data_IF_413362265770
#
_entry.id   IF_413362265770
#
_cell.length_a   1.000
_cell.length_b   1.000
_cell.length_c   1.000
_cell.angle_alpha   90.00
_cell.angle_beta   90.00
_cell.angle_gamma   90.00
#
_symmetry.space_group_name_H-M   'P 1'
#
loop_
_entity.id
_entity.type
_entity.pdbx_description
1 polymer ?
#
# COMPACT_ATOMS: atom_id res chain seq x y z
N UNK A 1 -5.73 -3.26 11.13
CA UNK A 1 -4.77 -2.69 10.46
C UNK A 1 -4.81 -0.82 10.20
N UNK A 2 -3.44 -0.25 10.19
CA UNK A 2 -4.10 1.38 9.92
C UNK A 2 -2.99 1.18 8.48
N UNK A 3 -3.49 2.14 7.30
CA UNK A 3 -3.29 2.28 6.25
C UNK A 3 -2.26 3.68 6.61
N UNK A 4 -1.45 4.00 5.74
CA UNK A 4 -0.45 5.43 5.87
C UNK A 4 -0.18 5.72 4.02
N UNK A 5 -0.87 6.43 3.31
CA UNK A 5 -0.59 6.60 2.00
C UNK A 5 0.65 7.78 2.33
N UNK A 6 1.29 8.14 0.82
CA UNK A 6 1.97 9.38 0.49
C UNK A 6 3.26 9.58 1.26
N UNK A 7 3.79 8.41 2.04
CA UNK A 7 5.33 8.68 2.91
C UNK A 7 6.24 8.51 1.81
N UNK A 8 6.72 9.95 2.05
CA UNK A 8 8.03 10.06 1.30
C UNK A 8 9.02 9.92 1.74
N UNK A 9 10.05 9.27 1.05
CA UNK A 9 11.48 8.82 0.94
C UNK A 9 12.52 9.64 0.26
N UNK A 10 13.56 9.60 0.46
CA UNK A 10 14.76 9.89 -0.47
C UNK A 10 14.87 8.68 -1.12
N UNK A 11 15.58 8.68 -2.62
CA UNK A 11 16.01 7.25 -2.87
C UNK A 11 16.47 6.54 -2.14
N UNK A 12 18.03 7.40 -1.66
CA UNK A 12 18.55 6.28 -0.65
C UNK A 12 17.43 6.47 1.04
N UNK A 13 17.63 5.50 0.88
CA UNK A 13 16.85 5.10 2.25
C UNK A 13 17.10 3.94 2.82
N UNK A 14 17.45 3.86 4.12
CA UNK A 14 17.21 2.50 4.66
C UNK A 14 15.88 1.80 5.11
N UNK A 15 15.31 0.16 5.25
CA UNK A 15 14.26 0.23 6.07
C UNK A 15 13.85 0.66 7.14
N UNK A 16 14.95 1.00 8.26
CA UNK A 16 14.93 1.26 9.46
C UNK A 16 14.33 2.94 9.49
N UNK A 17 14.64 3.84 8.59
CA UNK A 17 13.95 4.87 8.13
C UNK A 17 12.37 5.25 7.85
N UNK A 18 11.88 3.76 7.26
CA UNK A 18 10.42 4.03 7.04
C UNK A 18 9.51 3.26 8.06
N UNK A 19 10.55 3.14 9.29
CA UNK A 19 10.46 2.33 10.39
C UNK A 19 9.90 3.86 11.12
N UNK A 20 11.15 4.20 11.19
CA UNK A 20 11.23 5.69 12.23
C UNK A 20 9.92 6.59 11.33
N UNK A 21 10.12 7.00 10.25
CA UNK A 21 8.82 7.92 9.79
C UNK A 21 7.71 7.65 10.42
N UNK A 22 6.95 6.40 10.19
CA UNK A 22 5.88 5.68 10.30
C UNK A 22 5.43 5.60 11.55
N UNK A 23 6.44 5.67 12.75
CA UNK A 23 6.15 5.76 14.21
C UNK A 23 6.21 7.30 14.58
N UNK A 24 6.89 7.98 13.70
CA UNK A 24 7.18 9.31 14.21
C UNK A 24 5.22 9.82 13.82
N UNK A 25 5.02 9.71 12.64
CA UNK A 25 3.61 10.34 12.03
C UNK A 25 2.44 9.52 13.01
N UNK A 26 2.87 8.23 12.97
CA UNK A 26 1.62 7.59 14.01
C UNK A 26 1.94 8.02 15.68
N UNK A 27 3.04 8.48 16.21
CA UNK A 27 3.65 9.63 17.06
C UNK A 27 3.16 8.45 18.40
N UNK A 28 3.90 7.09 17.99
CA UNK A 28 4.63 5.94 18.88
C UNK A 28 5.78 5.88 18.79
N UNK A 29 6.43 4.87 19.59
CA UNK A 29 7.56 4.22 19.86
C UNK A 29 8.05 3.23 18.36
N UNK A 30 9.06 3.18 17.54
CA UNK A 30 9.13 2.15 16.70
C UNK A 30 8.77 0.49 16.83
N UNK A 31 9.17 0.71 18.33
CA UNK A 31 8.68 -0.88 19.36
C UNK A 31 7.86 -1.21 19.30
N UNK A 32 6.66 0.01 19.23
CA UNK A 32 5.06 -0.65 19.18
C UNK A 32 4.25 -1.23 17.89
N UNK A 33 5.36 -1.02 16.64
CA UNK A 33 4.82 -1.14 15.41
C UNK A 33 5.46 -3.18 15.34
N UNK A 34 4.26 -3.65 15.32
CA UNK A 34 4.91 -5.25 15.25
C UNK A 34 4.79 -5.55 14.23
N UNK A 35 3.71 -4.95 12.91
CA UNK A 35 4.11 -5.51 11.55
C UNK A 35 4.41 -4.27 10.45
N UNK A 36 4.74 -4.06 9.43
CA UNK A 36 4.87 -3.07 8.41
C UNK A 36 4.75 -3.78 7.45
N UNK A 37 4.07 -3.51 6.10
CA UNK A 37 3.39 -4.20 5.01
C UNK A 37 3.75 -3.20 4.14
N UNK A 38 4.43 -2.72 2.79
CA UNK A 38 4.32 -2.37 2.18
C UNK A 38 3.44 -2.47 1.23
N UNK A 39 2.58 -1.72 0.66
CA UNK A 39 1.26 -2.12 0.15
C UNK A 39 1.72 -1.56 -1.42
N UNK A 40 2.35 -0.41 -2.01
CA UNK A 40 2.61 0.33 -2.96
C UNK A 40 3.99 0.75 -2.66
N UNK A 41 4.90 0.99 -3.69
CA UNK A 41 6.03 1.89 -3.61
C UNK A 41 5.52 2.41 -4.94
N UNK A 42 6.00 3.77 -5.09
CA UNK A 42 5.72 4.81 -6.46
C UNK A 42 6.90 5.71 -6.29
N UNK A 43 7.25 6.19 -7.81
CA UNK A 43 8.19 7.04 -7.64
C UNK A 43 7.75 8.62 -7.98
N UNK A 44 7.93 9.44 -7.34
CA UNK A 44 7.84 10.77 -7.67
C UNK A 44 9.02 11.30 -8.11
N UNK A 45 9.42 11.85 -9.53
CA UNK A 45 10.17 12.26 -10.43
C UNK A 45 9.59 14.03 -10.80
N UNK A 46 9.00 14.40 -10.79
CA UNK A 46 8.31 16.00 -10.85
C UNK A 46 9.08 16.75 -10.86
N UNK A 47 10.38 16.67 -9.79
CA UNK A 47 11.45 17.63 -9.03
C UNK A 47 12.75 16.83 -10.06
N UNK A 48 13.61 17.06 -11.01
CA UNK A 48 14.80 16.00 -11.18
C UNK A 48 15.52 16.49 -10.30
N UNK A 49 15.68 17.70 -9.54
CA UNK A 49 16.50 17.65 -8.36
C UNK A 49 16.38 16.92 -6.91
N UNK A 50 14.90 16.51 -6.45
CA UNK A 50 14.53 15.60 -5.42
C UNK A 50 13.82 14.60 -6.61
N UNK A 51 14.48 13.05 -6.38
CA UNK A 51 13.24 12.05 -6.53
C UNK A 51 12.82 11.64 -5.23
N UNK A 52 12.28 11.39 -4.93
CA UNK A 52 11.94 10.76 -3.65
C UNK A 52 10.50 9.33 -4.28
N UNK A 53 10.60 8.22 -3.49
CA UNK A 53 10.01 7.14 -3.31
C UNK A 53 8.85 7.46 -2.44
N UNK A 54 7.31 7.15 -3.03
CA UNK A 54 6.08 7.27 -2.32
C UNK A 54 5.64 5.83 -1.71
N UNK A 55 5.89 5.95 -0.90
CA UNK A 55 5.15 4.29 -0.02
C UNK A 55 3.26 4.58 0.72
N UNK A 56 2.92 3.44 0.31
CA UNK A 56 1.87 2.96 1.04
C UNK A 56 2.00 2.02 1.47
N UNK A 57 1.73 1.55 3.14
CA UNK A 57 2.00 0.70 4.36
C UNK A 57 1.26 0.94 5.41
N UNK A 58 0.74 -0.54 5.33
CA UNK A 58 -0.02 -1.41 6.40
C UNK A 58 0.97 -0.81 7.59
N UNK A 59 0.48 -1.07 8.49
CA UNK A 59 1.09 -0.95 10.08
C UNK A 59 0.11 -1.61 11.29
N UNK A 60 0.66 -2.62 11.67
CA UNK A 60 0.15 -3.28 12.97
C UNK A 60 0.62 -2.75 13.95
N UNK A 61 -0.63 -1.98 14.80
CA UNK A 61 -0.18 -1.68 15.93
C UNK A 61 -1.18 -1.96 17.14
N UNK A 62 -0.62 -2.30 18.46
CA UNK A 62 -1.36 -2.69 19.52
C UNK A 62 -3.09 -1.90 19.73
N UNK A 63 -3.14 -0.82 19.56
CA UNK A 63 -3.51 0.58 20.05
C UNK A 63 -3.85 1.00 18.81
N UNK A 64 -4.66 0.42 18.01
CA UNK A 64 -4.99 1.24 16.78
C UNK A 64 -6.01 2.12 16.82
N UNK A 65 -7.49 1.73 17.68
CA UNK A 65 -8.10 2.98 17.56
C UNK A 65 -7.92 3.94 18.50
N UNK A 66 -6.71 3.89 19.51
CA UNK A 66 -6.65 5.01 20.34
C UNK A 66 -5.66 6.05 19.41
N UNK A 67 -4.53 5.48 18.39
CA UNK A 67 -3.97 5.87 17.46
C UNK A 67 -4.80 6.86 16.18
N UNK A 68 -5.48 6.34 15.89
CA UNK A 68 -6.66 6.74 15.13
C UNK A 68 -7.51 8.14 15.41
N UNK A 69 -7.51 7.79 16.49
CA UNK A 69 -8.63 9.34 17.86
C UNK A 69 -7.12 10.10 18.09
N UNK A 70 -5.76 9.84 17.78
CA UNK A 70 -4.81 11.14 18.30
C UNK A 70 -4.31 11.86 16.89
N UNK A 71 -4.15 10.75 16.05
CA UNK A 71 -3.71 11.33 14.88
C UNK A 71 -5.06 11.37 13.40
N UNK A 72 -5.49 12.47 13.39
CA UNK A 72 -6.16 13.37 12.38
C UNK A 72 -5.44 13.67 11.17
N UNK A 73 -4.64 12.78 10.72
CA UNK A 73 -4.48 13.19 9.46
C UNK A 73 -4.96 12.41 8.26
N UNK A 74 -5.21 13.13 7.21
CA UNK A 74 -5.99 12.56 5.85
C UNK A 74 -4.85 10.92 5.25
N UNK A 75 -3.65 11.12 5.97
CA UNK A 75 -2.80 10.11 5.16
C UNK A 75 -2.89 9.16 6.36
N UNK A 76 -3.58 8.43 6.86
CA UNK A 76 -3.91 7.96 7.92
C UNK A 76 -5.53 7.26 7.69
N UNK A 77 -5.29 6.24 7.57
CA UNK A 77 -7.03 5.58 7.85
C UNK A 77 -7.17 3.99 8.11
N UNK A 78 -7.70 3.50 8.57
CA UNK A 78 -8.23 2.25 8.97
C UNK A 78 -8.45 1.12 7.59
N UNK A 79 -8.14 0.12 7.78
CA UNK A 79 -8.16 -0.77 6.28
C UNK A 79 -8.15 -2.54 7.24
N UNK A 80 -10.10 -2.52 6.49
CA UNK A 80 -10.26 -4.26 5.96
C UNK A 80 -9.18 -4.91 4.86
N UNK A 81 -9.13 -6.02 5.44
CA UNK A 81 -8.53 -6.99 4.11
C UNK A 81 -9.71 -7.26 3.78
N UNK A 82 -10.02 -6.96 2.85
CA UNK A 82 -11.43 -7.55 1.82
C UNK A 82 -10.62 -8.23 0.76
N UNK A 83 -10.67 -9.92 1.11
CA UNK A 83 -10.05 -11.03 0.16
C UNK A 83 -10.97 -10.90 -0.94
N UNK A 84 -10.46 -11.02 -2.56
CA UNK A 84 -10.59 -10.58 -3.94
C UNK A 84 -11.52 -11.54 -3.96
N UNK A 85 -12.57 -11.70 -4.77
CA UNK A 85 -13.67 -12.47 -5.38
C UNK A 85 -13.85 -12.32 -6.17
N UNK A 86 -13.40 -13.43 -6.74
CA UNK A 86 -13.82 -13.45 -8.57
C UNK A 86 -14.65 -13.85 -9.14
N UNK A 87 -15.56 -12.94 -10.30
CA UNK A 87 -16.53 -13.10 -10.92
C UNK A 87 -17.21 -14.51 -10.80
N UNK A 88 -18.44 -14.42 -11.22
CA UNK A 88 -19.48 -15.52 -11.01
C UNK A 88 -18.81 -16.12 -12.39
N UNK A 89 -18.30 -16.98 -13.46
CA UNK A 89 -18.39 -17.29 -14.48
C UNK A 89 -19.60 -17.32 -15.68
N UNK A 90 -19.75 -17.26 -16.98
CA UNK A 90 -20.88 -17.36 -17.67
C UNK A 90 -21.38 -18.49 -17.36
N UNK A 91 -22.82 -18.78 -17.80
CA UNK A 91 -23.45 -20.07 -17.66
C UNK A 91 -23.60 -20.78 -19.33
N UNK A 92 -22.70 -19.77 -20.52
CA UNK A 92 -22.62 -20.60 -21.32
C UNK A 92 -21.01 -21.12 -21.53
N UNK A 93 -21.02 -22.26 -21.87
CA UNK A 93 -19.58 -22.86 -22.27
C UNK A 93 -19.14 -22.26 -23.25
N UNK A 94 -17.86 -21.99 -23.53
CA UNK A 94 -16.98 -21.83 -24.79
C UNK A 94 -17.29 -22.76 -25.96
N UNK A 95 -17.21 -22.98 -27.17
CA UNK A 95 -16.81 -23.70 -27.99
C UNK A 95 -15.57 -23.97 -27.90
N UNK A 96 -14.75 -23.05 -27.86
CA UNK A 96 -13.04 -22.82 -28.24
C UNK A 96 -12.67 -21.83 -27.14
N UNK A 97 -11.67 -22.47 -27.28
CA UNK A 97 -10.04 -21.45 -26.17
C UNK A 97 -10.80 -19.88 -26.69
N UNK A 98 -10.52 -18.87 -25.04
CA UNK A 98 -10.54 -17.78 -26.01
C UNK A 98 -9.16 -17.17 -26.78
N UNK A 99 -8.98 -16.59 -27.69
CA UNK A 99 -7.68 -16.21 -28.55
C UNK A 99 -7.30 -14.39 -27.66
N UNK A 100 -6.07 -14.39 -27.25
CA UNK A 100 -5.64 -13.47 -26.65
C UNK A 100 -4.80 -12.57 -27.65
N UNK A 101 -5.06 -11.43 -28.21
CA UNK A 101 -4.30 -10.51 -29.31
C UNK A 101 -3.51 -9.65 -28.66
N UNK A 102 -2.35 -9.57 -28.67
CA UNK A 102 -1.43 -8.79 -27.84
C UNK A 102 -1.02 -8.71 -25.95
N UNK A 103 -0.28 -8.12 -25.74
CA UNK A 103 0.45 -8.21 -24.22
C UNK A 103 0.06 -6.76 -23.81
N UNK A 104 -0.80 -6.07 -23.99
CA UNK A 104 -1.04 -4.95 -22.75
C UNK A 104 -1.58 -5.33 -21.60
N UNK A 105 -2.52 -4.45 -21.13
CA UNK A 105 -2.52 -4.83 -19.46
C UNK A 105 -3.78 -6.14 -19.61
N UNK A 106 -4.67 -5.60 -20.66
CA UNK A 106 -5.84 -6.69 -20.34
C UNK A 106 -4.86 -7.82 -20.80
N UNK A 107 -4.30 -8.09 -21.65
CA UNK A 107 -3.91 -9.28 -22.39
C UNK A 107 -2.91 -9.85 -21.32
N UNK A 108 -2.44 -9.53 -20.89
CA UNK A 108 -1.40 -9.55 -19.58
C UNK A 108 -2.24 -10.56 -18.24
N UNK A 109 -3.48 -9.98 -18.22
CA UNK A 109 -4.41 -10.57 -16.93
C UNK A 109 -5.19 -11.56 -17.19
N UNK A 110 -5.01 -11.68 -18.63
CA UNK A 110 -6.55 -12.74 -19.44
C UNK A 110 -5.31 -13.85 -19.29
#
# INVERSE_FOLDING_TARGET
MIRITQLKLPIEHKKQELYEKTAKLLRVAPSEIKQLKIVKQSVDARKKEQILFIYTVDVEVAKEQQILKKVKNNQVSQVKEVPYQFPSGGEEPLKHPPVIIGSGPAGLFC
#
